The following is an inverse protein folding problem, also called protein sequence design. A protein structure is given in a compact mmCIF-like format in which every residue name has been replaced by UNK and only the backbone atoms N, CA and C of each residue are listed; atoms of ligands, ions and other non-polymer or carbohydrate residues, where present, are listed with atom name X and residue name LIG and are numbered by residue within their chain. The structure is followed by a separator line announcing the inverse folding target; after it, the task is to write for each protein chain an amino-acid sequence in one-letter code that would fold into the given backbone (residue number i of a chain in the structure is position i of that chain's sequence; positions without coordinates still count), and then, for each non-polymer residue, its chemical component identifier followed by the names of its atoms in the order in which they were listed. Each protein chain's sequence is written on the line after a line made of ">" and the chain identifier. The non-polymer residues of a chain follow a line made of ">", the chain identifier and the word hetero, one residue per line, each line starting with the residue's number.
data_IF_792204520918
#
_entry.id   IF_792204520918
#
_cell.length_a   1.000
_cell.length_b   1.000
_cell.length_c   1.000
_cell.angle_alpha   90.00
_cell.angle_beta   90.00
_cell.angle_gamma   90.00
#
_symmetry.space_group_name_H-M   'P 1'
#
loop_
_entity.id
_entity.type
_entity.pdbx_description
1 polymer ?
#
# COMPACT_ATOMS: atom_id res chain seq x y z
N UNK A 1 -18.59 -2.68 -0.85
CA UNK A 1 -18.19 -3.48 -0.59
C UNK A 1 -16.81 -3.92 0.37
N UNK A 2 -16.19 -4.92 0.81
CA UNK A 2 -15.18 -4.97 1.36
C UNK A 2 -14.38 -5.98 0.88
N UNK A 3 -13.50 -5.55 0.59
CA UNK A 3 -11.94 -5.97 -0.09
C UNK A 3 -12.09 -7.74 -0.28
N UNK A 4 -12.74 -7.91 1.45
CA UNK A 4 -12.31 -9.18 1.46
C UNK A 4 -13.30 -10.18 0.95
N UNK A 5 -14.39 -9.35 1.17
CA UNK A 5 -15.64 -9.79 -0.17
C UNK A 5 -15.95 -10.02 -1.37
N UNK A 6 -14.86 -9.02 -2.00
CA UNK A 6 -14.20 -9.33 -3.71
C UNK A 6 -13.41 -10.63 -3.38
N UNK A 7 -12.61 -10.43 -3.21
CA UNK A 7 -11.51 -11.79 -3.22
C UNK A 7 -12.05 -12.80 -2.64
N UNK A 8 -13.29 -13.49 -1.68
CA UNK A 8 -13.94 -14.38 -1.84
C UNK A 8 -15.21 -14.98 -2.80
N UNK A 9 -15.61 -13.84 -3.31
CA UNK A 9 -16.77 -14.19 -4.35
C UNK A 9 -16.28 -14.63 -6.04
N UNK A 10 -14.87 -13.86 -5.97
CA UNK A 10 -14.47 -14.49 -7.17
C UNK A 10 -13.74 -15.24 -7.95
N UNK A 11 -14.09 -16.41 -8.66
CA UNK A 11 -13.58 -17.47 -9.09
C UNK A 11 -12.42 -17.04 -9.94
N UNK A 12 -11.74 -15.61 -10.12
CA UNK A 12 -10.90 -15.42 -10.71
C UNK A 12 -10.11 -14.52 -10.33
N UNK A 13 -8.71 -14.22 -10.43
CA UNK A 13 -7.83 -13.25 -10.21
C UNK A 13 -7.95 -11.96 -10.67
N UNK A 14 -8.44 -11.19 -9.36
CA UNK A 14 -8.45 -10.46 -9.92
C UNK A 14 -7.84 -8.86 -10.22
N UNK A 15 -8.49 -7.86 -10.40
CA UNK A 15 -7.24 -6.37 -10.82
C UNK A 15 -7.19 -5.63 -9.47
N UNK A 16 -6.41 -5.16 -9.14
CA UNK A 16 -6.20 -4.04 -8.70
C UNK A 16 -5.00 -2.77 -8.64
N UNK A 17 -5.36 -2.17 -8.20
CA UNK A 17 -3.88 -1.01 -7.91
C UNK A 17 -3.81 0.03 -7.14
N UNK A 18 -2.56 0.67 -6.92
CA UNK A 18 -2.97 1.93 -5.96
C UNK A 18 -2.40 3.19 -6.93
N UNK A 19 -3.15 4.25 -6.61
CA UNK A 19 -2.77 5.73 -6.89
C UNK A 19 -1.79 6.52 -5.60
N UNK A 20 -1.07 6.85 -6.05
CA UNK A 20 -0.36 8.49 -5.52
C UNK A 20 -1.04 9.90 -5.45
N UNK A 21 -1.22 10.26 -3.97
CA UNK A 21 -1.70 11.22 -4.36
C UNK A 21 -0.88 12.76 -5.10
N UNK A 22 -1.74 13.51 -5.64
CA UNK A 22 -1.14 14.16 -6.70
C UNK A 22 -0.27 15.42 -5.68
N UNK A 23 0.66 16.32 -6.08
CA UNK A 23 1.60 17.18 -5.19
C UNK A 23 0.38 18.27 -5.23
N UNK A 24 0.30 19.23 -3.96
CA UNK A 24 -0.32 20.63 -3.46
C UNK A 24 -0.01 21.66 -5.31
N UNK A 25 -1.44 22.16 -5.79
CA UNK A 25 -1.42 22.95 -6.43
C UNK A 25 -2.20 22.43 -7.88
N UNK A 26 -2.20 20.86 -7.92
CA UNK A 26 -2.69 20.08 -8.73
C UNK A 26 -4.10 19.96 -8.51
N UNK A 27 -5.18 19.08 -9.94
CA UNK A 27 -6.49 18.91 -9.56
C UNK A 27 -6.72 17.77 -9.19
N UNK A 28 -7.58 17.40 -9.16
CA UNK A 28 -8.36 16.16 -8.76
C UNK A 28 -8.01 15.01 -10.09
N UNK A 29 -7.84 16.06 -11.58
CA UNK A 29 -8.19 15.54 -12.69
C UNK A 29 -7.08 14.78 -13.01
N UNK A 30 -6.16 14.91 -12.22
CA UNK A 30 -4.59 14.39 -12.65
C UNK A 30 -4.53 13.09 -11.70
N UNK A 31 -5.42 12.98 -11.13
CA UNK A 31 -5.53 11.39 -9.98
C UNK A 31 -6.57 10.80 -11.62
N UNK A 32 -7.49 11.27 -12.23
CA UNK A 32 -8.63 10.92 -12.72
C UNK A 32 -7.84 10.21 -14.02
N UNK A 33 -6.83 10.97 -14.65
CA UNK A 33 -6.21 10.90 -15.89
C UNK A 33 -5.21 9.14 -15.97
N UNK A 34 -4.95 9.26 -14.27
CA UNK A 34 -3.89 8.10 -14.33
C UNK A 34 -4.96 6.73 -13.47
N UNK A 35 -5.84 7.05 -13.24
CA UNK A 35 -7.16 5.63 -12.41
C UNK A 35 -8.23 5.65 -14.60
N UNK A 36 -8.13 6.92 -15.41
CA UNK A 36 -9.22 5.77 -16.24
C UNK A 36 -8.86 5.16 -17.05
N UNK A 37 -7.64 4.82 -17.78
CA UNK A 37 -6.81 3.84 -18.46
C UNK A 37 -6.46 2.83 -17.92
N UNK A 38 -7.03 2.45 -16.87
CA UNK A 38 -7.19 1.21 -16.12
C UNK A 38 -8.46 0.95 -15.89
N UNK A 39 -9.17 1.31 -15.92
CA UNK A 39 -11.06 1.09 -15.58
C UNK A 39 -11.49 0.22 -16.55
N UNK A 40 -10.64 -0.05 -17.99
CA UNK A 40 -11.42 -1.15 -18.85
C UNK A 40 -10.96 -2.80 -18.28
N UNK A 41 -10.40 -2.82 -17.30
CA UNK A 41 -9.78 -4.44 -16.71
C UNK A 41 -10.42 -4.29 -15.04
N UNK A 42 -11.51 -3.19 -15.17
CA UNK A 42 -12.65 -3.55 -14.31
C UNK A 42 -12.05 -3.75 -12.83
N UNK A 43 -11.27 -2.99 -12.63
CA UNK A 43 -11.00 -3.13 -11.12
C UNK A 43 -11.87 -3.14 -10.03
N UNK A 44 -11.79 -3.95 -9.06
CA UNK A 44 -12.59 -3.95 -8.11
C UNK A 44 -12.96 -2.90 -6.69
N UNK A 45 -11.27 -2.57 -6.16
CA UNK A 45 -11.26 -2.16 -5.56
C UNK A 45 -9.82 -1.14 -5.33
N UNK A 46 -9.32 0.31 -5.32
CA UNK A 46 -8.15 1.41 -5.93
C UNK A 46 -8.04 1.70 -4.21
N UNK A 47 -6.37 1.07 -4.00
CA UNK A 47 -5.68 1.25 -3.37
C UNK A 47 -5.29 3.53 -3.27
N UNK A 48 -5.25 4.19 -2.14
CA UNK A 48 -5.13 5.49 -2.17
C UNK A 48 -3.81 5.51 -1.16
N UNK A 49 -2.56 5.73 -1.73
CA UNK A 49 -1.08 6.11 -0.65
C UNK A 49 -1.37 7.77 0.20
N UNK A 50 -1.04 7.41 1.31
CA UNK A 50 -0.82 8.28 2.38
C UNK A 50 0.03 8.81 2.26
N UNK A 51 0.49 10.11 2.51
CA UNK A 51 2.50 10.06 2.60
C UNK A 51 1.98 11.43 3.71
N UNK A 52 2.82 11.43 5.10
CA UNK A 52 2.50 12.63 6.47
C UNK A 52 3.16 14.10 5.50
N UNK A 53 3.14 15.02 6.56
CA UNK A 53 3.66 16.25 6.46
C UNK A 53 5.19 16.15 6.61
N UNK A 54 5.42 16.96 5.86
CA UNK A 54 7.24 17.07 6.12
C UNK A 54 7.59 18.57 6.48
N UNK A 55 9.18 18.20 7.50
CA UNK A 55 9.52 20.09 7.74
C UNK A 55 9.81 20.12 7.01
N UNK A 56 9.83 21.81 7.27
CA UNK A 56 11.09 22.36 6.44
C UNK A 56 11.74 23.09 8.05
N UNK A 57 13.06 23.84 7.56
CA UNK A 57 13.24 24.55 8.70
C UNK A 57 13.95 26.28 8.10
N UNK A 58 12.94 27.30 8.59
CA UNK A 58 13.19 28.54 7.91
C UNK A 58 13.97 29.25 8.86
N UNK A 59 15.41 29.92 8.79
CA UNK A 59 15.59 31.12 9.48
C UNK A 59 14.65 31.98 9.99
N UNK A 60 14.85 32.59 11.00
CA UNK A 60 14.33 33.83 11.08
C UNK A 60 15.55 35.08 11.39
N UNK A 61 14.72 36.50 11.16
CA UNK A 61 15.58 37.34 11.56
C UNK A 61 16.52 37.64 12.81
N UNK A 62 16.01 36.94 13.47
CA UNK A 62 16.72 36.49 15.04
C UNK A 62 17.96 35.64 14.75
N UNK A 63 18.40 34.62 14.12
CA UNK A 63 18.76 33.85 13.56
C UNK A 63 18.91 32.33 14.17
N UNK A 64 17.26 32.51 14.68
CA UNK A 64 16.32 30.72 14.91
C UNK A 64 15.88 30.48 14.28
N UNK A 65 16.03 29.05 13.91
CA UNK A 65 15.47 28.28 13.32
C UNK A 65 13.92 27.75 13.89
N UNK A 66 13.14 28.74 12.86
CA UNK A 66 11.85 27.62 12.77
C UNK A 66 10.96 26.65 11.82
N UNK A 67 10.82 25.65 12.99
CA UNK A 67 10.27 24.71 12.23
C UNK A 67 8.45 24.38 11.52
N UNK A 68 8.66 24.42 10.25
CA UNK A 68 7.27 24.63 9.33
C UNK A 68 6.92 23.17 9.25
N UNK A 69 5.91 22.54 9.61
CA UNK A 69 5.17 21.62 9.13
C UNK A 69 4.61 21.79 7.17
N UNK A 70 4.77 20.83 6.53
CA UNK A 70 4.46 21.42 5.25
C UNK A 70 3.63 19.92 4.71
N UNK A 71 2.33 19.90 4.46
CA UNK A 71 1.60 19.51 3.91
C UNK A 71 1.42 19.61 2.67
N UNK A 72 2.18 18.35 1.71
CA UNK A 72 2.25 18.28 0.20
C UNK A 72 1.54 17.61 -0.41
N UNK A 73 0.75 16.73 -0.09
CA UNK A 73 -0.18 15.90 -1.16
C UNK A 73 -1.80 15.71 -0.32
N UNK A 74 -2.77 16.00 -0.75
CA UNK A 74 -4.01 16.21 -0.29
C UNK A 74 -3.94 14.75 0.88
N UNK A 75 -4.80 14.75 2.07
CA UNK A 75 -5.42 13.72 2.51
C UNK A 75 -6.20 12.32 1.57
N UNK A 76 -5.94 11.04 2.35
CA UNK A 76 -6.65 10.01 1.67
C UNK A 76 -8.37 10.66 1.55
N UNK A 77 -8.75 10.59 2.53
CA UNK A 77 -10.46 10.57 2.84
C UNK A 77 -11.29 11.36 1.33
N UNK A 78 -10.68 11.90 1.33
CA UNK A 78 -11.14 13.17 0.28
C UNK A 78 -11.34 12.95 -1.28
N UNK A 79 -10.10 12.12 -1.54
CA UNK A 79 -9.72 11.03 -2.69
C UNK A 79 -10.31 10.23 -2.82
N UNK A 80 -10.76 9.28 -1.66
CA UNK A 80 -11.33 7.76 -1.92
C UNK A 80 -12.88 8.32 -2.29
N UNK A 81 -13.50 9.42 -1.55
CA UNK A 81 -14.79 9.75 -1.48
C UNK A 81 -14.72 10.02 -3.02
N UNK A 82 -13.74 10.87 -3.94
CA UNK A 82 -13.95 11.27 -4.73
C UNK A 82 -13.59 10.31 -5.98
N UNK A 83 -13.21 9.13 -5.83
CA UNK A 83 -13.07 7.93 -6.65
C UNK A 83 -14.16 7.05 -6.95
N UNK A 84 -15.04 6.56 -5.19
CA UNK A 84 -16.27 6.07 -5.38
C UNK A 84 -17.15 7.08 -5.83
N UNK A 85 -17.61 8.20 -5.55
CA UNK A 85 -18.51 8.78 -6.74
C UNK A 85 -18.20 8.93 -8.22
N UNK A 86 -16.81 8.80 -8.11
CA UNK A 86 -16.75 9.32 -9.72
C UNK A 86 -17.24 7.43 -11.00
N UNK A 87 -16.19 6.78 -9.94
CA UNK A 87 -16.30 5.41 -10.71
C UNK A 87 -16.76 3.83 -10.03
N UNK A 88 -17.32 4.17 -9.16
CA UNK A 88 -18.44 2.87 -8.02
C UNK A 88 -17.69 1.88 -7.99
N UNK A 89 -16.41 2.13 -7.69
CA UNK A 89 -15.21 1.11 -7.27
C UNK A 89 -15.02 1.44 -6.24
N UNK A 90 -14.86 0.30 -4.94
CA UNK A 90 -14.22 0.78 -3.61
C UNK A 90 -12.77 1.36 -3.47
N UNK A 91 -13.20 1.89 -2.29
CA UNK A 91 -11.27 2.76 -2.28
C UNK A 91 -10.94 2.57 -0.96
N UNK A 92 -9.78 1.84 -1.12
CA UNK A 92 -8.67 1.07 0.39
C UNK A 92 -7.75 2.59 0.56
N UNK A 93 -8.01 3.87 1.62
CA UNK A 93 -6.84 4.39 1.75
C UNK A 93 -5.75 4.14 2.84
N UNK A 94 -5.00 4.24 2.69
CA UNK A 94 -4.00 4.03 3.36
C UNK A 94 -3.80 4.75 4.61
N UNK A 95 -3.79 3.96 5.92
CA UNK A 95 -3.91 5.02 7.20
C UNK A 95 -2.43 4.64 7.74
N UNK A 96 -1.69 5.16 8.20
CA UNK A 96 0.15 5.21 8.66
C UNK A 96 -0.13 6.13 10.00
N UNK A 97 0.49 5.11 10.68
CA UNK A 97 1.30 5.39 12.25
C UNK A 97 2.13 6.51 12.42
N UNK A 98 2.76 7.06 11.29
CA UNK A 98 3.46 8.19 11.24
C UNK A 98 2.40 9.42 11.16
N UNK A 99 3.09 10.38 12.35
CA UNK A 99 2.27 11.51 12.36
C UNK A 99 1.51 11.71 12.48
N UNK A 100 0.57 11.03 13.10
CA UNK A 100 -1.07 11.17 13.93
C UNK A 100 -0.95 10.93 15.12
N UNK A 101 -1.33 11.24 15.61
CA UNK A 101 -1.79 11.05 17.26
C UNK A 101 -3.20 9.57 17.03
N UNK A 102 -3.98 9.05 17.92
CA UNK A 102 -4.76 7.64 18.14
C UNK A 102 -6.13 8.58 17.88
N UNK A 103 -6.54 9.89 18.67
CA UNK A 103 -7.52 10.70 18.20
C UNK A 103 -7.69 11.41 16.74
N UNK A 104 -6.85 11.70 16.35
CA UNK A 104 -6.26 12.01 14.69
C UNK A 104 -6.43 10.50 13.92
N UNK A 105 -6.15 9.64 14.13
CA UNK A 105 -6.91 8.45 13.75
C UNK A 105 -8.17 7.86 13.71
N UNK A 106 -8.49 7.94 15.42
CA UNK A 106 -9.92 7.74 15.09
C UNK A 106 -10.63 8.38 14.49
N UNK A 107 -10.33 9.79 14.37
CA UNK A 107 -11.42 11.46 13.47
C UNK A 107 -11.17 10.57 12.01
N UNK A 108 -10.18 10.60 11.82
CA UNK A 108 -10.01 9.81 9.92
C UNK A 108 -11.06 9.12 10.09
N UNK A 109 -11.10 7.71 10.71
CA UNK A 109 -11.42 6.58 10.65
C UNK A 109 -13.17 6.88 10.91
N UNK A 110 -13.90 7.96 11.60
CA UNK A 110 -14.81 8.14 11.35
C UNK A 110 -15.63 9.00 10.64
N UNK A 111 -14.70 10.03 9.93
CA UNK A 111 -15.26 10.56 8.34
C UNK A 111 -15.17 9.41 7.54
N UNK A 112 -14.26 8.38 7.59
CA UNK A 112 -14.32 7.51 6.52
C UNK A 112 -15.81 6.60 6.31
N UNK A 113 -15.94 6.00 7.90
CA UNK A 113 -17.40 5.65 7.95
C UNK A 113 -18.43 6.35 7.68
N UNK A 114 -18.67 7.51 8.11
CA UNK A 114 -19.43 8.46 7.17
C UNK A 114 -20.03 8.61 5.78
N UNK A 115 -18.34 8.38 4.79
CA UNK A 115 -18.53 8.06 3.55
C UNK A 115 -18.78 7.00 2.91
N UNK A 116 -19.24 5.74 3.82
CA UNK A 116 -19.30 4.38 2.98
C UNK A 116 -17.85 3.86 2.56
N UNK A 117 -16.73 4.41 3.42
CA UNK A 117 -15.40 4.18 3.09
C UNK A 117 -15.30 3.01 4.35
N UNK A 118 -15.62 1.29 3.59
CA UNK A 118 -15.52 0.02 4.91
C UNK A 118 -14.13 -0.40 4.43
N UNK A 119 -13.14 0.33 3.64
CA UNK A 119 -11.83 -0.57 3.65
C UNK A 119 -11.28 0.30 3.88
N UNK A 120 -9.34 -0.38 4.77
CA UNK A 120 -8.39 0.42 5.16
C UNK A 120 -7.20 -0.55 4.90
N UNK A 121 -6.13 -0.31 4.49
CA UNK A 121 -4.76 -0.61 4.64
C UNK A 121 -3.80 0.11 5.75
N UNK A 122 -3.61 -1.15 6.41
CA UNK A 122 -3.23 -0.41 7.89
C UNK A 122 -1.62 -0.39 8.17
N UNK A 123 -1.10 0.28 7.85
CA UNK A 123 0.37 0.42 7.78
C UNK A 123 1.47 1.15 9.11
N UNK A 124 2.37 1.30 9.05
CA UNK A 124 3.33 2.10 10.13
C UNK A 124 3.89 3.01 9.26
N UNK A 125 3.98 3.04 7.74
CA UNK A 125 4.49 4.14 7.42
C UNK A 125 5.99 4.21 7.25
N UNK A 126 6.31 5.01 6.07
CA UNK A 126 8.31 5.37 6.05
C UNK A 126 8.89 6.31 6.54
N UNK A 127 10.11 6.27 7.47
CA UNK A 127 10.34 7.67 7.94
C UNK A 127 10.68 8.89 7.00
N UNK A 128 10.05 10.40 7.61
CA UNK A 128 10.47 11.43 6.31
C UNK A 128 12.21 11.28 6.04
N UNK A 129 12.13 12.14 4.60
CA UNK A 129 13.76 12.65 4.58
C UNK A 129 14.49 13.23 5.56
N UNK A 130 13.91 13.34 6.57
CA UNK A 130 15.02 14.41 7.38
C UNK A 130 14.64 13.36 8.91
N UNK A 131 14.02 12.68 9.18
CA UNK A 131 14.51 11.28 10.20
C UNK A 131 15.62 10.36 9.61
N UNK A 132 16.11 9.69 10.38
CA UNK A 132 17.11 8.59 10.01
C UNK A 132 16.57 7.55 10.08
N UNK A 133 15.82 7.18 11.15
CA UNK A 133 14.29 6.15 11.27
C UNK A 133 13.70 6.80 11.31
N UNK A 134 12.12 5.52 11.15
CA UNK A 134 10.59 5.80 11.78
C UNK A 134 10.79 6.37 13.61
N UNK A 135 9.82 7.51 13.35
CA UNK A 135 9.44 8.45 14.62
C UNK A 135 7.99 8.18 14.60
N UNK A 136 7.07 7.18 15.76
CA UNK A 136 5.87 7.55 16.06
C UNK A 136 5.57 8.80 16.36
N UNK A 137 4.14 9.51 16.38
CA UNK A 137 3.83 10.83 17.22
C UNK A 137 3.96 10.19 18.77
N UNK A 138 4.10 11.01 19.42
CA UNK A 138 4.24 11.24 20.74
C UNK A 138 3.11 9.94 21.24
N UNK A 139 1.38 10.43 20.90
CA UNK A 139 0.77 10.57 21.16
C UNK A 139 -0.06 9.10 20.23
N UNK A 140 0.61 8.61 19.82
CA UNK A 140 0.13 8.11 18.37
C UNK A 140 0.76 6.25 18.66
N UNK A 141 0.23 5.32 17.15
CA UNK A 141 0.99 4.24 16.96
C UNK A 141 2.56 3.87 16.77
N UNK A 142 3.06 3.15 17.39
CA UNK A 142 4.61 3.14 17.15
C UNK A 142 4.21 2.02 15.74
N UNK A 143 3.64 1.08 15.99
CA UNK A 143 3.68 0.06 14.83
C UNK A 143 2.28 -0.58 14.20
N UNK A 144 2.09 -0.56 13.46
CA UNK A 144 1.06 -1.06 12.30
C UNK A 144 0.21 -2.03 13.40
N UNK A 145 0.49 -3.02 13.79
CA UNK A 145 -0.34 -3.73 15.03
C UNK A 145 -0.94 -2.71 15.66
N UNK A 146 -0.19 -1.82 16.39
CA UNK A 146 -1.22 -1.19 17.44
C UNK A 146 -2.52 -0.60 16.57
N UNK A 147 -2.16 0.45 14.98
CA UNK A 147 -2.72 0.32 14.44
C UNK A 147 -4.07 0.22 14.56
N UNK A 148 -4.01 -1.63 13.63
CA UNK A 148 -4.81 -2.42 13.39
C UNK A 148 -6.09 -3.06 15.10
N UNK A 149 -5.35 -3.11 16.23
CA UNK A 149 -6.32 -3.34 17.19
C UNK A 149 -7.02 -1.89 17.23
N UNK A 150 -6.66 -0.59 17.30
CA UNK A 150 -7.84 0.31 17.69
C UNK A 150 -8.50 0.03 16.52
N UNK A 151 -8.52 -0.26 15.02
CA UNK A 151 -9.48 -0.22 14.00
C UNK A 151 -10.59 -1.53 14.65
N UNK A 152 -9.99 -2.39 14.91
CA UNK A 152 -10.75 -3.59 15.63
C UNK A 152 -11.50 -3.72 16.56
N UNK A 153 -11.05 -2.33 17.36
CA UNK A 153 -11.58 -1.91 18.86
C UNK A 153 -12.70 -1.21 18.31
N UNK A 154 -12.53 0.20 17.36
CA UNK A 154 -13.77 0.41 16.84
C UNK A 154 -14.87 -0.47 16.24
N UNK A 155 -14.25 -1.60 15.55
CA UNK A 155 -14.98 -2.37 14.83
C UNK A 155 -15.67 -2.95 16.13
N UNK A 156 -15.39 -3.03 17.19
CA UNK A 156 -16.41 -3.88 18.24
C UNK A 156 -17.01 -2.72 19.07
N UNK A 157 -17.48 -1.69 18.30
CA UNK A 157 -17.78 -0.31 18.93
C UNK A 157 -17.36 0.75 20.69
N UNK A 158 -15.56 0.41 20.69
CA UNK A 158 -15.09 0.56 21.53
C UNK A 158 -14.20 2.19 21.01
N UNK A 159 -14.40 2.86 21.57
CA UNK A 159 -13.38 4.37 21.51
C UNK A 159 -13.11 4.78 22.10
N UNK A 160 -11.60 5.54 22.08
CA UNK A 160 -10.42 5.98 22.45
C UNK A 160 -11.26 6.48 24.12
N UNK A 161 -11.99 7.30 24.02
CA UNK A 161 -12.10 8.05 25.30
C UNK A 161 -14.16 8.51 25.61
N UNK A 162 -14.25 6.91 25.24
CA UNK A 162 -15.73 7.17 25.88
C UNK A 162 -16.00 5.83 26.66
N UNK A 163 -16.75 6.09 27.76
CA UNK A 163 -16.87 4.87 28.77
C UNK A 163 -17.78 3.98 28.84
N UNK A 164 -18.62 4.24 27.42
CA UNK A 164 -19.93 3.48 27.02
C UNK A 164 -19.78 2.67 25.47
N UNK A 165 -20.09 1.46 25.49
CA UNK A 165 -20.38 1.05 23.59
C UNK A 165 -21.23 1.75 22.92
N UNK A 166 -20.44 2.13 21.94
CA UNK A 166 -21.24 3.00 20.60
C UNK A 166 -21.15 1.90 19.63
N UNK A 167 -22.07 2.54 18.55
CA UNK A 167 -22.50 1.64 17.51
C UNK A 167 -20.70 1.19 16.31
N UNK A 168 -20.97 0.01 16.18
CA UNK A 168 -19.27 -0.78 15.60
C UNK A 168 -19.22 -0.15 14.33
N UNK A 169 -17.84 0.14 13.95
CA UNK A 169 -17.64 0.29 12.77
C UNK A 169 -17.65 -0.82 12.28
N UNK A 170 -17.37 -0.62 10.84
CA UNK A 170 -17.61 -2.10 10.00
C UNK A 170 -16.35 -2.27 8.64
N UNK A 171 -14.99 -1.92 9.59
CA UNK A 171 -13.97 -1.95 8.43
C UNK A 171 -12.89 -3.39 7.96
N UNK A 172 -13.31 -3.82 6.83
CA UNK A 172 -12.26 -4.57 6.18
C UNK A 172 -10.53 -4.13 6.64
N UNK A 173 -9.84 -4.68 7.41
CA UNK A 173 -8.26 -4.25 7.74
C UNK A 173 -7.51 -5.54 6.87
N UNK A 174 -6.60 -4.58 6.14
CA UNK A 174 -5.56 -4.83 5.40
C UNK A 174 -4.27 -4.44 6.00
N UNK A 175 -3.06 -5.22 5.82
CA UNK A 175 -1.91 -5.08 6.27
C UNK A 175 -1.09 -5.58 5.35
N UNK A 176 0.49 -5.00 5.61
CA UNK A 176 1.28 -5.28 4.67
C UNK A 176 2.39 -6.55 4.61
N UNK A 177 3.03 -7.70 4.17
CA UNK A 177 3.61 -8.93 4.09
C UNK A 177 4.94 -8.20 3.08
N UNK A 178 6.01 -8.76 3.49
CA UNK A 178 7.56 -8.86 2.87
C UNK A 178 7.96 -10.25 2.10
N UNK A 179 7.67 -10.69 0.98
CA UNK A 179 7.90 -12.05 1.00
C UNK A 179 9.52 -12.14 0.35
N UNK A 180 10.58 -10.86 0.59
CA UNK A 180 11.54 -10.70 0.89
C UNK A 180 12.09 -10.35 2.42
N UNK A 181 11.35 -10.27 3.47
CA UNK A 181 11.73 -9.95 4.84
C UNK A 181 11.48 -8.58 4.95
N UNK A 182 10.88 -7.70 5.91
CA UNK A 182 11.06 -6.59 6.47
C UNK A 182 12.51 -6.31 6.77
N UNK A 183 12.71 -4.68 6.66
CA UNK A 183 14.30 -4.75 6.53
C UNK A 183 14.56 -4.08 7.82
N UNK A 184 14.16 -4.50 8.39
CA UNK A 184 14.21 -3.87 10.34
C UNK A 184 14.04 -5.38 10.96
N UNK A 185 13.28 -6.47 10.27
CA UNK A 185 12.88 -7.73 11.04
C UNK A 185 14.99 -8.63 11.01
N UNK A 186 15.14 -9.04 12.17
CA UNK A 186 16.38 -9.77 11.90
C UNK A 186 16.28 -10.97 11.38
N UNK A 187 15.42 -11.95 10.91
CA UNK A 187 15.20 -12.94 10.12
C UNK A 187 13.61 -13.48 9.83
N UNK A 188 13.21 -13.79 8.56
CA UNK A 188 11.98 -14.43 8.20
C UNK A 188 11.41 -14.75 9.36
N UNK A 189 11.11 -15.52 10.07
CA UNK A 189 11.28 -16.40 10.84
C UNK A 189 9.99 -14.94 11.91
N UNK A 190 11.12 -14.06 12.32
CA UNK A 190 10.82 -13.16 12.89
C UNK A 190 9.56 -12.09 12.48
N UNK A 191 9.80 -11.75 11.12
CA UNK A 191 8.53 -11.02 10.33
C UNK A 191 7.82 -11.69 10.27
N UNK A 192 7.59 -13.05 10.29
CA UNK A 192 6.33 -13.73 10.28
C UNK A 192 5.38 -13.64 10.99
N UNK A 193 6.80 -13.98 11.79
CA UNK A 193 5.47 -13.80 13.53
C UNK A 193 5.04 -12.17 13.77
N UNK A 194 5.61 -11.11 13.24
CA UNK A 194 5.16 -10.09 13.98
C UNK A 194 3.89 -10.03 12.21
N UNK A 195 4.05 -10.30 11.28
CA UNK A 195 2.87 -10.65 10.53
C UNK A 195 1.46 -11.48 11.28
N UNK A 196 1.81 -12.43 11.51
CA UNK A 196 0.99 -13.08 12.41
C UNK A 196 0.23 -12.49 13.53
N UNK A 197 1.35 -11.61 14.27
CA UNK A 197 0.43 -10.78 15.27
C UNK A 197 -0.91 -9.27 14.38
N UNK A 198 -0.34 -8.98 13.41
CA UNK A 198 -0.83 -8.67 12.79
C UNK A 198 -2.41 -8.79 12.33
N UNK A 199 -2.64 -10.12 12.11
CA UNK A 199 -3.70 -10.90 11.52
C UNK A 199 -4.43 -11.04 12.74
N UNK A 200 -3.45 -11.20 13.87
CA UNK A 200 -4.43 -12.58 15.25
C UNK A 200 -5.08 -10.72 15.57
N UNK A 201 -4.85 -9.62 15.66
CA UNK A 201 -5.08 -8.35 15.70
C UNK A 201 -6.30 -7.85 14.75
N UNK A 202 -6.86 -8.29 13.61
CA UNK A 202 -8.21 -8.41 12.79
C UNK A 202 -7.77 -7.72 11.77
N UNK A 203 -6.43 -7.99 10.69
CA UNK A 203 -6.24 -7.88 9.55
C UNK A 203 -6.82 -8.92 8.64
N UNK A 204 -7.99 -8.71 8.05
CA UNK A 204 -8.65 -9.79 7.54
C UNK A 204 -8.09 -10.17 5.40
N UNK A 205 -6.58 -9.33 5.23
CA UNK A 205 -5.92 -9.86 3.87
C UNK A 205 -4.74 -9.09 4.42
N UNK A 206 -3.32 -9.99 3.55
CA UNK A 206 -2.35 -9.25 3.14
C UNK A 206 -1.97 -8.40 2.00
N UNK A 207 -1.60 -7.42 1.42
CA UNK A 207 -0.62 -7.16 0.58
C UNK A 207 0.60 -6.75 0.61
N UNK A 208 1.53 -7.81 -0.65
CA UNK A 208 2.78 -7.88 -0.11
C UNK A 208 3.39 -6.66 -0.42
N UNK A 209 4.19 -6.14 0.31
CA UNK A 209 5.78 -5.34 -0.76
C UNK A 209 6.19 -6.17 -2.46
N UNK A 210 6.58 -5.02 -2.93
CA UNK A 210 7.06 -5.51 -3.95
C UNK A 210 8.06 -6.51 -4.43
N UNK A 211 8.34 -7.20 -5.59
CA UNK A 211 9.12 -8.25 -5.36
C UNK A 211 9.22 -8.85 -6.89
N UNK A 212 10.33 -9.27 -7.47
CA UNK A 212 10.85 -9.31 -9.15
C UNK A 212 10.79 -10.94 -9.22
N UNK A 213 10.66 -12.12 -8.42
CA UNK A 213 10.95 -13.29 -8.13
C UNK A 213 9.62 -14.01 -7.54
N UNK A 214 8.74 -14.67 -8.50
CA UNK A 214 7.49 -15.11 -7.68
C UNK A 214 7.82 -16.48 -6.83
N UNK A 215 9.02 -17.03 -6.72
CA UNK A 215 9.37 -18.11 -6.04
C UNK A 215 9.42 -17.40 -4.77
N UNK A 216 10.00 -16.11 -4.45
CA UNK A 216 9.70 -15.43 -3.21
C UNK A 216 8.82 -15.30 -2.58
N UNK A 217 7.18 -15.25 -3.82
CA UNK A 217 5.82 -15.13 -3.05
C UNK A 217 5.86 -16.41 -2.85
N UNK A 218 5.84 -16.96 -3.70
CA UNK A 218 5.48 -18.65 -3.24
C UNK A 218 5.75 -19.36 -1.85
N UNK A 219 7.13 -18.81 -1.87
CA UNK A 219 7.68 -19.79 -0.34
C UNK A 219 7.31 -18.71 0.95
N UNK A 220 7.28 -17.52 0.48
CA UNK A 220 6.27 -16.57 1.84
C UNK A 220 5.22 -17.33 1.81
N UNK A 221 3.92 -17.41 0.93
CA UNK A 221 2.88 -17.65 1.16
C UNK A 221 2.70 -19.06 1.69
N UNK A 222 3.23 -20.39 1.48
CA UNK A 222 3.64 -21.00 2.01
C UNK A 222 4.23 -21.33 3.59
N UNK A 223 5.58 -20.67 3.71
CA UNK A 223 5.72 -20.04 5.48
C UNK A 223 5.07 -19.55 6.16
N UNK A 224 3.63 -18.89 5.47
CA UNK A 224 2.33 -17.93 6.32
C UNK A 224 1.52 -19.16 6.50
N UNK A 225 1.19 -20.12 5.55
CA UNK A 225 0.25 -21.30 5.93
C UNK A 225 1.34 -22.29 7.13
N UNK A 226 2.06 -22.10 6.75
CA UNK A 226 2.73 -23.02 8.14
C UNK A 226 2.34 -22.63 9.29
N UNK A 227 2.31 -21.07 9.91
CA UNK A 227 2.20 -20.76 11.24
C UNK A 227 0.75 -20.33 11.36
N UNK A 228 -0.28 -20.72 10.25
CA UNK A 228 -1.68 -20.59 10.66
C UNK A 228 -2.05 -19.05 10.28
N UNK A 229 -1.24 -18.14 9.24
CA UNK A 229 -2.00 -17.36 8.41
C UNK A 229 -2.60 -18.09 7.30
N UNK A 230 -4.09 -17.47 7.40
CA UNK A 230 -5.00 -18.03 6.46
C UNK A 230 -5.56 -17.34 5.87
N UNK A 231 -5.23 -15.80 5.88
CA UNK A 231 -5.68 -14.70 5.08
C UNK A 231 -5.33 -14.64 3.85
N UNK A 232 -6.30 -13.98 2.70
CA UNK A 232 -5.53 -13.90 1.41
C UNK A 232 -4.44 -13.20 1.11
N UNK A 233 -3.74 -13.44 0.64
CA UNK A 233 -2.08 -12.77 0.61
C UNK A 233 -2.38 -12.19 -1.34
N UNK A 234 -2.07 -10.78 -1.09
CA UNK A 234 -2.21 -10.04 -2.67
C UNK A 234 -0.97 -10.00 -3.17
N UNK A 235 -0.27 -10.58 -3.83
CA UNK A 235 1.38 -10.18 -4.54
C UNK A 235 0.98 -8.60 -4.93
N UNK A 236 1.92 -7.81 -4.61
CA UNK A 236 2.44 -6.49 -5.14
C UNK A 236 3.15 -6.30 -5.95
N UNK A 237 3.22 -5.66 -7.57
CA UNK A 237 3.56 -6.02 -8.90
C UNK A 237 3.68 -4.10 -9.02
N UNK A 238 5.27 -4.46 -9.01
CA UNK A 238 5.92 -2.58 -9.47
C UNK A 238 7.00 -2.89 -10.93
N UNK A 239 6.22 -2.37 -11.97
CA UNK A 239 7.17 -2.32 -13.17
C UNK A 239 7.95 -1.26 -13.32
N UNK A 240 9.18 -1.67 -13.57
CA UNK A 240 10.35 -0.87 -13.91
C UNK A 240 10.41 -0.30 -14.43
N UNK A 241 10.72 1.05 -14.87
CA UNK A 241 10.12 2.26 -15.75
C UNK A 241 11.44 3.34 -16.33
N UNK A 242 13.18 3.28 -15.45
CA UNK A 242 13.94 3.74 -15.80
C UNK A 242 15.04 3.56 -15.21
N UNK A 243 16.05 3.68 -16.04
CA UNK A 243 17.49 3.61 -14.84
C UNK A 243 17.85 3.78 -13.60
N UNK A 244 16.80 4.69 -13.21
CA UNK A 244 17.16 5.02 -11.36
C UNK A 244 16.40 3.95 -10.51
N UNK A 245 15.62 3.17 -11.02
CA UNK A 245 14.77 2.23 -10.67
C UNK A 245 16.17 0.71 -10.34
N UNK A 246 16.92 0.69 -10.89
CA UNK A 246 17.79 -0.73 -11.18
C UNK A 246 18.04 -0.06 -9.83
N UNK A 247 18.82 0.93 -9.29
CA UNK A 247 19.36 1.28 -7.99
C UNK A 247 18.84 1.50 -7.13
N UNK A 248 17.66 2.25 -7.11
CA UNK A 248 16.62 2.91 -6.00
C UNK A 248 15.78 1.73 -5.52
N UNK A 249 15.17 0.89 -6.25
CA UNK A 249 13.79 0.00 -5.57
C UNK A 249 15.24 -1.01 -4.63
N UNK A 250 16.14 -1.96 -5.09
CA UNK A 250 17.10 -2.43 -4.13
C UNK A 250 17.32 -1.78 -2.84
N UNK A 251 17.88 -0.38 -3.06
CA UNK A 251 18.23 0.33 -1.86
C UNK A 251 17.26 0.69 -0.76
N UNK A 252 16.10 1.02 -1.54
CA UNK A 252 15.04 1.72 -0.70
C UNK A 252 14.68 0.87 0.20
N UNK A 253 13.93 -0.42 -0.89
CA UNK A 253 13.16 -1.32 -0.52
C UNK A 253 13.61 -2.44 0.34
N UNK A 254 14.67 -2.43 -0.38
CA UNK A 254 15.58 -4.11 0.27
C UNK A 254 15.17 -5.11 -0.73
N UNK A 255 14.83 -5.09 -1.59
CA UNK A 255 14.11 -5.91 -2.29
C UNK A 255 15.93 -6.60 -3.40
N UNK A 256 15.29 -7.67 -4.15
CA UNK A 256 16.30 -8.49 -4.92
C UNK A 256 15.66 -8.22 -6.03
N UNK A 257 16.79 -8.21 -7.28
CA UNK A 257 16.64 -8.09 -8.52
C UNK A 257 17.15 -9.65 -9.17
N UNK A 258 15.96 -10.77 -9.79
CA UNK A 258 16.43 -11.69 -10.22
C UNK A 258 17.99 -11.44 -11.50
N UNK A 259 18.80 -12.39 -11.34
CA UNK A 259 20.11 -12.22 -12.40
C UNK A 259 19.82 -12.22 -13.89
N UNK A 260 18.15 -13.56 -13.96
CA UNK A 260 18.00 -12.98 -14.99
C UNK A 260 17.53 -11.34 -15.92
N UNK A 261 16.94 -11.23 -14.99
CA UNK A 261 15.87 -9.55 -15.32
C UNK A 261 17.35 -8.36 -14.49
N UNK A 262 18.34 -8.69 -13.77
CA UNK A 262 19.68 -7.68 -13.97
C UNK A 262 19.88 -7.67 -15.19
N UNK A 263 20.48 -8.87 -15.88
CA UNK A 263 21.14 -9.28 -17.07
C UNK A 263 20.58 -8.04 -17.71
N UNK A 264 19.41 -8.13 -18.64
CA UNK A 264 18.54 -7.81 -19.48
C UNK A 264 18.48 -5.87 -19.27
N UNK A 265 18.23 -5.94 -18.39
CA UNK A 265 18.07 -4.19 -17.62
C UNK A 265 19.75 -3.91 -18.08
N UNK A 266 21.04 -4.17 -17.14
CA UNK A 266 22.26 -3.88 -17.65
C UNK A 266 22.23 -3.85 -19.33
N UNK A 267 21.77 -4.13 -20.34
CA UNK A 267 21.78 -4.24 -21.93
C UNK A 267 21.06 -3.01 -22.31
N UNK A 268 20.41 -2.79 -21.10
CA UNK A 268 19.45 -1.09 -21.59
C UNK A 268 20.41 -0.10 -22.24
N UNK A 269 20.38 0.87 -23.12
CA UNK A 269 21.18 1.83 -23.07
C UNK A 269 19.93 3.35 -22.88
N UNK A 270 18.85 2.92 -22.40
CA UNK A 270 18.35 4.24 -22.36
C UNK A 270 16.64 3.79 -21.42
N UNK A 271 15.70 4.59 -21.11
CA UNK A 271 14.61 4.36 -20.10
C UNK A 271 13.39 3.79 -21.04
N UNK A 272 13.44 3.90 -22.06
CA UNK A 272 12.21 3.00 -22.86
C UNK A 272 12.96 1.61 -23.05
N UNK A 273 13.64 1.39 -23.24
CA UNK A 273 13.99 0.04 -23.23
C UNK A 273 13.99 -0.63 -22.22
N UNK A 274 14.38 0.32 -20.74
CA UNK A 274 13.71 -0.48 -19.26
C UNK A 274 12.65 -0.56 -19.36
N UNK A 275 11.94 0.29 -19.66
CA UNK A 275 10.80 0.05 -19.36
C UNK A 275 9.74 -0.65 -20.15
N UNK A 276 10.07 -1.20 -21.35
CA UNK A 276 9.93 -2.50 -22.27
C UNK A 276 10.28 -3.66 -21.60
N UNK A 277 11.58 -3.94 -20.92
CA UNK A 277 12.10 -4.64 -20.16
C UNK A 277 11.20 -5.18 -19.26
N UNK A 278 10.69 -4.15 -18.61
CA UNK A 278 9.91 -4.17 -17.44
C UNK A 278 8.47 -4.54 -17.69
N UNK A 279 8.08 -4.23 -18.28
CA UNK A 279 6.52 -4.26 -18.95
C UNK A 279 6.43 -6.08 -19.37
N UNK A 280 7.75 -6.52 -20.18
CA UNK A 280 7.77 -7.95 -20.72
C UNK A 280 7.65 -8.55 -19.49
N UNK A 281 8.99 -8.46 -18.17
CA UNK A 281 8.81 -9.37 -17.17
C UNK A 281 7.40 -8.93 -15.67
N UNK A 282 6.89 -8.22 -15.87
CA UNK A 282 5.63 -8.25 -15.34
C UNK A 282 4.54 -8.59 -15.83
N UNK A 283 4.26 -8.80 -17.13
CA UNK A 283 3.37 -9.63 -18.18
C UNK A 283 3.79 -11.33 -17.74
N UNK A 284 5.04 -11.68 -17.56
CA UNK A 284 5.73 -12.68 -17.34
C UNK A 284 5.46 -13.18 -16.29
N UNK A 285 5.47 -12.11 -14.90
CA UNK A 285 4.83 -12.60 -13.59
C UNK A 285 3.82 -12.62 -13.14
N UNK A 286 3.16 -11.60 -13.99
CA UNK A 286 1.23 -11.69 -13.79
C UNK A 286 1.08 -12.66 -14.30
N UNK A 287 1.47 -13.34 -15.57
CA UNK A 287 0.64 -14.57 -16.19
C UNK A 287 1.05 -16.23 -15.26
N UNK A 288 2.07 -15.73 -14.57
CA UNK A 288 2.75 -17.19 -13.56
C UNK A 288 1.85 -17.07 -12.41
N UNK A 289 1.82 -15.98 -12.12
CA UNK A 289 0.54 -15.39 -10.66
C UNK A 289 -0.65 -15.80 -10.60
N UNK A 290 -1.00 -15.53 -12.30
CA UNK A 290 -2.87 -15.90 -12.36
C UNK A 290 -2.60 -17.53 -12.44
N UNK A 291 -1.98 -18.16 -13.04
CA UNK A 291 -1.92 -19.70 -13.43
C UNK A 291 -1.69 -20.46 -11.76
N UNK A 292 -1.10 -19.53 -10.52
CA UNK A 292 -1.31 -20.06 -9.86
C UNK A 292 -2.62 -19.70 -8.97
N UNK A 293 -3.35 -19.24 -9.79
CA UNK A 293 -4.37 -18.57 -8.91
C UNK A 293 -4.86 -17.62 -7.32
N UNK A 294 -3.65 -16.92 -7.84
CA UNK A 294 -3.88 -16.08 -6.66
C UNK A 294 -5.31 -14.82 -6.68
N UNK A 295 -5.44 -14.52 -5.31
CA UNK A 295 -6.51 -13.78 -5.32
C UNK A 295 -7.44 -12.27 -5.85
N UNK A 296 -6.21 -11.79 -5.84
CA UNK A 296 -6.24 -10.50 -6.52
C UNK A 296 -4.24 -10.33 -7.21
N UNK A 297 -4.16 -9.32 -8.28
CA UNK A 297 -2.73 -9.06 -8.57
C UNK A 297 -2.86 -7.59 -8.21
N UNK A 298 -1.91 -6.87 -7.04
CA UNK A 298 -1.84 -5.74 -7.26
C UNK A 298 -1.11 -4.86 -7.88
N UNK A 299 -1.57 -3.42 -8.40
CA UNK A 299 -0.09 -2.96 -9.18
C UNK A 299 0.39 -1.74 -8.27
N UNK A 300 1.93 -1.06 -8.16
CA UNK A 300 1.93 0.11 -7.64
C UNK A 300 2.62 0.91 -8.82
N UNK A 301 1.37 1.75 -9.66
CA UNK A 301 1.15 2.36 -10.43
C UNK A 301 2.17 4.07 -10.33
N UNK A 302 2.28 4.34 -9.19
CA UNK A 302 3.03 5.67 -9.04
C UNK A 302 2.46 7.26 -9.96
N UNK A 303 1.08 6.83 -9.85
CA UNK A 303 0.23 7.50 -10.80
C UNK A 303 0.65 7.96 -12.27
N UNK A 304 1.18 6.51 -12.61
CA UNK A 304 1.19 6.42 -14.19
C UNK A 304 0.86 5.18 -14.52
N UNK A 305 -0.14 5.68 -15.36
CA UNK A 305 -0.59 3.49 -15.68
C UNK A 305 -0.29 2.91 -16.68
N UNK A 306 0.79 3.79 -17.51
CA UNK A 306 0.92 3.46 -18.86
C UNK A 306 1.78 1.89 -19.19
N UNK A 307 2.75 1.44 -17.89
CA UNK A 307 3.46 0.41 -18.14
C UNK A 307 1.99 -1.27 -17.99
N UNK A 308 1.49 -0.36 -16.26
CA UNK A 308 0.33 -1.57 -15.88
C UNK A 308 -0.13 -1.74 -16.86
N UNK A 309 -0.84 -0.73 -17.66
CA UNK A 309 -2.03 -0.80 -18.77
C UNK A 309 -1.45 -2.01 -19.77
N UNK A 310 -0.33 -1.83 -20.27
CA UNK A 310 0.52 -2.60 -20.75
C UNK A 310 0.74 -4.04 -20.34
N UNK A 311 0.95 -4.02 -19.06
CA UNK A 311 0.67 -5.66 -18.57
C UNK A 311 -0.56 -6.22 -18.80
N UNK A 312 -1.65 -4.79 -17.88
CA UNK A 312 -3.11 -5.72 -17.56
C UNK A 312 -3.71 -6.29 -18.69
N UNK A 313 -3.68 -5.48 -20.44
CA UNK A 313 -3.90 -6.13 -21.42
C UNK A 313 -3.37 -7.51 -21.92
N UNK A 314 -2.62 -8.20 -21.77
CA UNK A 314 -1.87 -9.42 -21.74
C UNK A 314 -2.07 -10.36 -20.55
N UNK A 315 -2.55 -9.76 -19.82
CA UNK A 315 -2.86 -10.65 -18.23
C UNK A 315 -4.32 -10.94 -18.18
N UNK A 316 -4.89 -10.09 -18.15
CA UNK A 316 -6.32 -9.63 -17.82
C UNK A 316 -7.69 -9.21 -18.93
#
# INVERSE_FOLDING_TARGET
>A
MKVIEHLNSSENTLFSFEILPPLKGKSIQSIFDGIDPLMEFKPKFINVTYHREEYIYKERDNGLLEKIAIRKRPGTVGICAAIMNKYEVDAVPHLICGGFSKEETENALIDLQFLGIDNVLALRGDSIKTESAFRPHKDGHAYAVDLINQISEMNGGNYIVDDVQLEPTNFCIGAAGYPEKHFESMNMSTDLHYLKMKVDAGAEYIVTQMFFDNQKYFEFVDACREIGINVPIIPGLKPIKNLSHITFLPKFFKIDFPDALSKELLKCKDNKAIEQVGIEWGIQQSKELKAKNVPCIHYYTMSNSTSVKAIAKEVF
#
